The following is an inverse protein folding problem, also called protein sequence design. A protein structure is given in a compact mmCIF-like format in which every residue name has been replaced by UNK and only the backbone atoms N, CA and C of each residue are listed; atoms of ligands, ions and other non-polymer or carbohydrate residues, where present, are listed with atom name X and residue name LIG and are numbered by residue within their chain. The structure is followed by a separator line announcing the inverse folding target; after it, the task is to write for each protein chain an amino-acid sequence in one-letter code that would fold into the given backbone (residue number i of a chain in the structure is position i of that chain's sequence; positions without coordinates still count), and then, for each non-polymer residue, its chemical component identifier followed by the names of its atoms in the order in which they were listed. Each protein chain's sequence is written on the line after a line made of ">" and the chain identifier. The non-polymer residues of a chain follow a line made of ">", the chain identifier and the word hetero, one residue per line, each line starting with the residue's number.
data_IF_218295331945
#
_entry.id   IF_218295331945
#
_cell.length_a   1.000
_cell.length_b   1.000
_cell.length_c   1.000
_cell.angle_alpha   90.00
_cell.angle_beta   90.00
_cell.angle_gamma   90.00
#
_symmetry.space_group_name_H-M   'P 1'
#
loop_
_entity.id
_entity.type
_entity.pdbx_description
1 polymer ?
#
# COMPACT_ATOMS: atom_id res chain seq x y z
N UNK A 1 2.64 -0.90 13.33
CA UNK A 1 1.74 -0.97 12.30
C UNK A 1 1.14 -2.63 12.40
N UNK A 2 -0.32 -3.01 11.95
CA UNK A 2 -1.05 -3.94 11.51
C UNK A 2 -0.03 -4.78 11.09
N UNK A 3 0.39 -6.70 11.41
CA UNK A 3 0.67 -7.57 9.86
C UNK A 3 0.12 -7.36 9.14
N UNK A 4 -1.13 -7.03 8.98
CA UNK A 4 -2.03 -7.49 7.89
C UNK A 4 -1.89 -6.36 7.08
N UNK A 5 -1.70 -5.05 7.33
CA UNK A 5 -1.09 -3.88 5.87
C UNK A 5 0.31 -4.19 5.04
N UNK A 6 1.47 -5.15 6.24
CA UNK A 6 2.06 -5.32 5.27
C UNK A 6 2.59 -6.33 4.68
N UNK A 7 1.42 -7.39 4.96
CA UNK A 7 1.26 -8.44 4.12
C UNK A 7 0.27 -8.33 3.07
N UNK A 8 -0.69 -7.66 3.03
CA UNK A 8 -1.32 -7.03 2.01
C UNK A 8 -0.22 -6.48 0.72
N UNK A 9 0.12 -5.33 1.39
CA UNK A 9 1.51 -4.61 0.77
C UNK A 9 2.59 -5.36 -0.30
N UNK A 10 2.85 -6.22 1.01
CA UNK A 10 3.84 -7.52 0.02
C UNK A 10 2.99 -8.01 -1.30
N UNK A 11 1.84 -8.57 -0.74
CA UNK A 11 0.66 -9.29 -1.90
C UNK A 11 1.00 -8.42 -3.30
N UNK A 12 0.83 -7.02 -2.91
CA UNK A 12 0.01 -6.16 -3.96
C UNK A 12 1.00 -5.49 -4.70
N UNK A 13 2.46 -5.77 -3.98
CA UNK A 13 3.68 -5.23 -4.61
C UNK A 13 4.68 -6.08 -4.69
N UNK A 14 4.09 -7.14 -4.64
CA UNK A 14 5.04 -8.82 -4.78
C UNK A 14 6.25 -8.66 -4.39
N UNK A 15 6.63 -7.91 -3.20
CA UNK A 15 7.89 -8.31 -2.64
C UNK A 15 7.57 -8.75 -1.18
N UNK A 16 8.93 -8.69 -0.58
CA UNK A 16 8.96 -10.15 1.00
C UNK A 16 8.58 -8.90 1.97
N UNK A 17 7.47 -9.02 2.72
CA UNK A 17 7.23 -8.33 3.96
C UNK A 17 9.17 -7.57 5.13
N UNK A 18 9.61 -8.93 4.84
CA UNK A 18 10.97 -8.22 5.17
C UNK A 18 11.78 -7.17 4.57
N UNK A 19 11.11 -7.10 3.30
CA UNK A 19 11.80 -5.26 2.48
C UNK A 19 10.89 -4.24 2.84
N UNK A 20 9.84 -4.16 4.13
CA UNK A 20 8.84 -2.94 3.60
C UNK A 20 8.96 -3.03 5.07
N UNK A 21 8.84 -1.65 5.28
CA UNK A 21 9.16 -0.47 6.45
C UNK A 21 8.24 0.32 6.75
N UNK A 22 7.77 1.25 7.63
CA UNK A 22 6.43 2.26 7.29
C UNK A 22 7.63 3.52 6.62
N UNK A 23 8.90 3.58 6.41
CA UNK A 23 9.18 4.32 5.32
C UNK A 23 9.46 3.89 4.15
N UNK A 24 8.74 2.50 3.43
CA UNK A 24 8.82 2.30 2.06
C UNK A 24 7.50 2.98 1.56
N UNK A 25 7.56 3.23 0.18
CA UNK A 25 6.65 3.91 -0.70
C UNK A 25 6.83 4.03 -2.06
N UNK A 26 6.69 4.49 -2.35
CA UNK A 26 6.86 4.62 -4.50
C UNK A 26 8.05 5.11 -4.39
N UNK A 27 8.99 5.88 -3.68
CA UNK A 27 10.22 5.97 -4.56
C UNK A 27 11.07 4.73 -3.70
N UNK A 28 10.61 3.45 -3.26
CA UNK A 28 11.02 2.55 -2.26
C UNK A 28 11.24 1.01 -2.92
N UNK A 29 9.68 0.98 -3.47
CA UNK A 29 9.19 -0.10 -4.13
C UNK A 29 8.69 0.10 -5.40
N UNK A 30 9.83 -0.06 -6.13
CA UNK A 30 9.84 -0.07 -7.91
C UNK A 30 8.77 -0.45 -8.21
N UNK A 31 7.90 -1.64 -8.01
CA UNK A 31 6.51 -2.12 -7.90
C UNK A 31 5.22 -1.70 -7.89
N UNK A 32 5.84 -0.32 -6.97
CA UNK A 32 4.39 0.70 -6.61
C UNK A 32 4.42 1.52 -7.39
N UNK A 33 4.13 1.58 -8.60
CA UNK A 33 3.50 2.00 -9.46
C UNK A 33 2.09 2.91 -9.39
N UNK A 34 1.56 3.92 -10.03
CA UNK A 34 0.42 4.43 -9.78
C UNK A 34 -0.87 3.15 -10.13
N UNK A 35 -1.09 2.16 -10.75
CA UNK A 35 -1.76 1.12 -10.96
C UNK A 35 -1.90 0.09 -9.65
N UNK A 36 -0.57 -0.25 -9.62
CA UNK A 36 -0.41 -0.91 -8.09
C UNK A 36 -0.77 -0.26 -7.04
N UNK A 37 -1.03 1.08 -6.66
CA UNK A 37 -1.02 1.78 -5.51
C UNK A 37 -2.54 1.65 -6.14
N UNK A 38 -3.51 1.95 -6.66
CA UNK A 38 -4.90 2.06 -7.24
C UNK A 38 -5.72 0.78 -6.77
N UNK A 39 -4.68 -0.65 -6.76
CA UNK A 39 -4.86 -2.29 -6.48
C UNK A 39 -5.03 -2.36 -5.03
N UNK A 40 -3.75 -1.39 -4.33
CA UNK A 40 -3.41 -1.69 -2.83
C UNK A 40 -4.84 -0.67 -2.13
N UNK A 41 -5.02 0.32 -3.04
CA UNK A 41 -6.33 1.09 -2.57
C UNK A 41 -7.51 0.43 -2.34
N UNK A 42 -7.97 -0.63 -3.52
CA UNK A 42 -8.95 -1.55 -3.45
C UNK A 42 -8.93 -2.65 -2.74
N UNK A 43 -7.73 -2.93 -2.40
CA UNK A 43 -7.88 -4.12 -1.51
C UNK A 43 -7.87 -3.75 -0.04
N UNK A 44 -7.32 -2.34 0.56
CA UNK A 44 -7.44 -1.65 1.64
C UNK A 44 -8.88 -1.74 2.02
N UNK A 45 -9.55 -1.14 0.87
CA UNK A 45 -10.78 -0.96 0.96
C UNK A 45 -11.82 -2.31 1.41
N UNK A 46 -11.92 -3.40 0.92
CA UNK A 46 -12.50 -4.58 0.71
C UNK A 46 -11.88 -5.13 1.86
N UNK A 47 -10.68 -5.05 2.39
CA UNK A 47 -10.23 -5.88 3.62
C UNK A 47 -10.62 -5.47 4.94
N UNK A 48 -10.60 -3.92 5.05
CA UNK A 48 -10.80 -3.15 6.36
C UNK A 48 -12.35 -2.49 6.11
N UNK A 49 -13.10 -2.90 5.38
CA UNK A 49 -14.56 -2.19 5.02
C UNK A 49 -14.16 -0.73 5.13
N UNK A 50 -13.28 0.13 4.82
CA UNK A 50 -13.04 1.17 4.65
C UNK A 50 -13.49 1.69 3.15
N UNK A 51 -13.83 3.22 3.18
CA UNK A 51 -13.51 3.77 1.76
C UNK A 51 -12.78 5.11 1.91
N UNK A 52 -11.67 5.28 1.30
CA UNK A 52 -10.90 6.15 0.39
C UNK A 52 -11.37 7.49 -0.39
N UNK A 53 -11.33 8.34 -0.14
CA UNK A 53 -11.75 9.32 -1.26
C UNK A 53 -10.30 9.94 -2.12
N UNK A 54 -10.50 9.97 -3.26
CA UNK A 54 -9.63 10.25 -4.42
C UNK A 54 -8.86 11.38 -4.00
N UNK A 55 -8.81 12.44 -2.88
CA UNK A 55 -8.07 12.89 -2.63
C UNK A 55 -6.64 12.22 -1.51
N UNK A 56 -7.90 11.84 -0.54
CA UNK A 56 -6.67 10.76 0.34
C UNK A 56 -5.86 9.77 -0.26
N UNK A 57 -6.21 9.25 -1.56
CA UNK A 57 -5.90 7.97 -2.56
C UNK A 57 -3.99 8.84 -3.14
N UNK A 58 -3.98 10.09 -3.82
CA UNK A 58 -3.15 10.86 -4.29
C UNK A 58 -2.13 11.09 -3.31
N UNK A 59 -2.02 11.53 -2.27
CA UNK A 59 -1.04 12.36 -1.16
C UNK A 59 -0.38 10.99 -0.29
N UNK A 60 -0.45 9.73 -0.89
CA UNK A 60 0.21 8.76 -0.04
C UNK A 60 1.92 8.78 -0.76
N UNK A 61 2.85 9.02 0.03
CA UNK A 61 4.25 9.12 0.44
C UNK A 61 5.00 7.90 0.88
N UNK A 62 4.44 8.06 2.41
CA UNK A 62 5.17 6.55 2.78
C UNK A 62 4.20 5.98 3.59
N UNK A 63 3.80 4.63 4.35
CA UNK A 63 3.56 3.79 5.05
C UNK A 63 3.10 4.74 6.20
N UNK A 64 4.24 5.23 7.01
CA UNK A 64 3.62 6.06 7.89
C UNK A 64 2.64 6.95 8.47
#
# INVERSE_FOLDING_TARGET
>A
MSKRLYELIGKVMNVPISQISDGSGPESIESWTSFNGYVLLYELEHEFNVKFTMEEAIDVKTIS
#
